data_IF_443303151487
#
_entry.id   IF_443303151487
#
_cell.length_a   1.000
_cell.length_b   1.000
_cell.length_c   1.000
_cell.angle_alpha   90.00
_cell.angle_beta   90.00
_cell.angle_gamma   90.00
#
_symmetry.space_group_name_H-M   'P 1'
#
loop_
_entity.id
_entity.type
_entity.pdbx_description
1 polymer ?
#
# COMPACT_ATOMS: atom_id res chain seq x y z
N UNK A 1 9.98 -7.26 -13.53
CA UNK A 1 9.78 -6.83 -11.95
C UNK A 1 8.77 -7.47 -11.31
N UNK A 2 8.92 -7.70 -9.63
CA UNK A 2 8.19 -8.45 -8.87
C UNK A 2 7.39 -7.37 -8.19
N UNK A 3 5.96 -7.73 -8.04
CA UNK A 3 5.01 -7.63 -7.18
C UNK A 3 4.63 -8.55 -6.19
N UNK A 4 4.38 -7.56 -5.44
CA UNK A 4 3.90 -8.24 -4.17
C UNK A 4 2.31 -7.82 -3.33
N UNK A 5 1.32 -8.17 -3.30
CA UNK A 5 0.46 -7.57 -2.58
C UNK A 5 0.24 -8.32 -1.08
N UNK A 6 0.10 -7.67 0.13
CA UNK A 6 -0.11 -8.01 1.32
C UNK A 6 -0.59 -7.43 2.16
N UNK A 7 -1.40 -7.72 2.89
CA UNK A 7 -2.42 -7.28 3.71
C UNK A 7 -1.69 -7.45 5.20
N UNK A 8 -0.77 -6.28 5.67
CA UNK A 8 -0.20 -5.96 6.87
C UNK A 8 -0.59 -6.22 8.09
N UNK A 9 -1.76 -6.14 8.17
CA UNK A 9 -2.55 -6.04 9.13
C UNK A 9 -1.85 -5.03 10.54
N UNK A 10 -1.71 -3.53 10.24
CA UNK A 10 -1.02 -2.87 11.10
C UNK A 10 0.61 -2.86 10.60
N UNK A 11 0.98 -1.70 10.17
CA UNK A 11 2.52 -2.01 9.75
C UNK A 11 3.23 -1.31 10.92
N UNK A 12 2.64 -0.67 11.71
CA UNK A 12 3.75 -0.14 13.26
C UNK A 12 3.48 -1.20 13.84
N UNK A 13 2.86 -2.32 13.71
CA UNK A 13 2.75 -3.74 14.65
C UNK A 13 3.79 -4.50 14.07
N UNK A 14 4.04 -4.64 12.90
CA UNK A 14 4.26 -5.70 12.32
C UNK A 14 5.93 -5.55 10.37
N UNK A 15 6.47 -4.54 11.19
CA UNK A 15 7.73 -4.29 10.56
C UNK A 15 8.58 -5.30 10.10
N UNK A 16 8.46 -6.47 10.65
CA UNK A 16 9.74 -7.56 10.71
C UNK A 16 8.93 -8.72 9.33
N UNK A 17 7.61 -8.54 8.92
CA UNK A 17 6.91 -8.96 8.12
C UNK A 17 7.26 -8.70 6.93
N UNK A 18 7.50 -6.96 6.83
CA UNK A 18 8.46 -6.18 5.84
C UNK A 18 9.95 -6.68 5.36
N UNK A 19 10.50 -6.99 6.11
CA UNK A 19 12.10 -7.25 6.20
C UNK A 19 11.71 -8.83 5.60
N UNK A 20 11.22 -9.44 6.13
CA UNK A 20 11.33 -11.16 5.23
C UNK A 20 10.95 -10.79 4.17
N UNK A 21 9.75 -10.01 3.41
CA UNK A 21 9.49 -10.01 2.15
C UNK A 21 10.52 -9.47 1.86
N UNK A 22 11.53 -8.38 2.27
CA UNK A 22 12.88 -8.24 1.59
C UNK A 22 13.55 -9.30 1.34
N UNK A 23 13.93 -9.97 2.32
CA UNK A 23 14.87 -10.77 2.54
C UNK A 23 14.99 -12.32 1.91
N UNK A 24 13.29 -12.45 1.60
CA UNK A 24 13.24 -14.00 1.08
C UNK A 24 12.55 -13.76 -0.62
N UNK A 25 12.10 -12.72 -1.13
CA UNK A 25 12.07 -12.47 -1.99
C UNK A 25 11.87 -11.10 -2.77
N UNK A 26 12.64 -10.11 -2.41
CA UNK A 26 12.95 -8.90 -2.59
C UNK A 26 11.98 -8.47 -3.66
N UNK A 27 11.69 -7.88 -3.60
CA UNK A 27 9.94 -7.62 -4.35
C UNK A 27 10.86 -6.07 -4.70
N UNK A 28 10.55 -5.52 -6.10
CA UNK A 28 10.45 -4.18 -6.65
C UNK A 28 9.21 -3.66 -6.08
N UNK A 29 8.18 -4.19 -5.54
CA UNK A 29 6.97 -3.10 -5.68
C UNK A 29 6.38 -4.27 -4.47
N UNK A 30 5.85 -3.72 -3.37
CA UNK A 30 4.73 -4.02 -2.37
C UNK A 30 3.67 -3.41 -2.02
N UNK A 31 2.24 -3.95 -2.76
CA UNK A 31 1.01 -3.11 -2.21
C UNK A 31 0.57 -3.32 -0.97
N UNK A 32 0.73 -2.57 0.34
CA UNK A 32 0.42 -2.79 1.52
C UNK A 32 -1.20 -2.50 1.57
N UNK A 33 -2.13 -3.33 2.48
CA UNK A 33 -3.68 -3.11 3.00
C UNK A 33 -3.50 -3.10 4.18
N UNK A 34 -4.50 -2.20 4.81
CA UNK A 34 -4.52 -2.24 6.61
C UNK A 34 -3.46 -1.82 6.54
N UNK A 35 -3.18 -0.83 6.61
CA UNK A 35 -1.92 0.34 7.33
C UNK A 35 -2.19 0.52 8.09
N UNK A 36 -3.37 0.51 8.92
CA UNK A 36 -3.99 1.47 9.89
C UNK A 36 -3.15 2.48 10.78
N UNK A 37 -2.95 3.69 10.73
CA UNK A 37 -2.30 4.53 10.58
C UNK A 37 -2.40 5.92 9.69
N UNK A 38 -2.82 6.87 10.64
CA UNK A 38 -2.91 8.21 9.65
C UNK A 38 -1.41 8.41 9.42
N UNK A 39 -1.53 9.47 8.04
CA UNK A 39 -0.82 9.85 7.24
C UNK A 39 0.48 10.12 8.13
N UNK A 40 0.55 11.14 9.00
CA UNK A 40 1.56 12.08 10.11
C UNK A 40 2.24 10.68 11.08
N UNK A 41 1.81 9.41 11.21
CA UNK A 41 2.08 8.53 12.03
C UNK A 41 3.02 7.21 11.01
N UNK A 42 2.62 7.42 9.77
CA UNK A 42 3.06 6.59 8.93
C UNK A 42 4.54 6.18 9.09
N UNK A 43 5.19 5.37 9.37
CA UNK A 43 6.90 4.90 9.54
C UNK A 43 7.57 5.24 8.22
N UNK A 44 7.91 6.42 7.83
CA UNK A 44 8.85 6.96 6.74
C UNK A 44 9.80 6.45 6.96
N UNK A 45 10.71 6.55 7.75
CA UNK A 45 12.37 6.37 8.12
C UNK A 45 12.32 4.90 8.19
N UNK A 46 11.45 3.95 8.90
CA UNK A 46 11.82 2.57 8.81
C UNK A 46 11.49 1.66 7.65
N UNK A 47 10.44 2.65 6.96
CA UNK A 47 10.31 1.79 5.63
C UNK A 47 11.54 2.39 4.65
N UNK A 48 12.32 3.20 4.67
CA UNK A 48 13.92 3.67 3.96
C UNK A 48 15.13 3.13 4.39
N UNK A 49 15.07 2.84 5.46
CA UNK A 49 15.95 2.16 6.24
C UNK A 49 15.76 0.46 5.60
N UNK A 50 14.57 0.07 5.19
CA UNK A 50 14.53 -1.33 4.79
C UNK A 50 14.63 -1.50 3.25
N UNK A 51 14.90 -0.34 2.58
CA UNK A 51 15.47 -0.05 1.28
C UNK A 51 13.95 0.21 0.06
N UNK A 52 13.12 0.75 0.73
CA UNK A 52 11.71 1.34 0.03
C UNK A 52 12.01 2.77 0.21
N UNK A 53 10.67 3.06 -1.13
CA UNK A 53 10.17 4.18 -1.14
C UNK A 53 8.74 4.24 -0.49
N UNK A 54 8.46 5.03 0.39
CA UNK A 54 6.63 4.42 0.46
C UNK A 54 5.91 6.01 0.14
N UNK A 55 4.99 5.64 -0.56
CA UNK A 55 3.81 6.11 -1.06
C UNK A 55 2.76 5.48 -0.34
N UNK A 56 1.84 6.49 0.45
CA UNK A 56 0.62 5.97 1.42
C UNK A 56 -0.36 6.81 1.68
N UNK A 57 -1.46 5.77 2.21
CA UNK A 57 -3.04 7.08 2.26
C UNK A 57 -3.73 6.46 3.04
N UNK A 58 -3.40 6.58 4.21
CA UNK A 58 -3.66 6.14 5.96
C UNK A 58 -4.98 7.21 6.52
N UNK A 59 -5.44 5.61 7.24
CA UNK A 59 -6.75 5.85 8.23
C UNK A 59 -5.98 4.95 9.36
N UNK A 60 -6.79 5.80 10.30
CA UNK A 60 -5.91 4.67 11.94
C UNK A 60 -7.44 4.28 12.32
N UNK A 61 -7.00 3.27 12.64
CA UNK A 61 -7.90 2.06 12.55
C UNK A 61 -8.34 0.73 12.21
N UNK A 62 -8.37 1.28 10.95
CA UNK A 62 -8.98 0.04 9.83
C UNK A 62 -8.68 -0.20 8.70
N UNK A 63 -8.33 1.18 7.78
CA UNK A 63 -8.20 1.32 6.31
C UNK A 63 -6.50 1.51 6.37
N UNK A 64 -6.17 2.10 5.36
CA UNK A 64 -5.04 3.06 4.87
C UNK A 64 -4.25 1.58 4.12
N UNK A 65 -3.88 2.43 2.80
CA UNK A 65 -3.33 1.56 1.95
C UNK A 65 -1.60 1.70 1.27
N UNK A 66 -1.10 1.27 0.64
CA UNK A 66 0.28 1.95 0.76
C UNK A 66 1.05 1.13 -0.45
N UNK A 67 2.08 1.74 -1.12
CA UNK A 67 3.21 1.10 -2.32
C UNK A 67 4.26 1.43 -2.17
N UNK A 68 4.79 0.73 -1.20
CA UNK A 68 6.29 0.33 -0.79
C UNK A 68 7.41 -0.03 -2.54
N UNK A 69 8.03 0.80 -2.95
CA UNK A 69 8.85 0.56 -4.12
C UNK A 69 10.64 1.02 -4.12
N UNK A 70 11.34 -0.04 -4.73
CA UNK A 70 12.76 0.11 -4.82
C UNK A 70 13.04 1.83 -5.26
N UNK A 71 11.98 2.03 -6.47
CA UNK A 71 12.01 3.24 -7.34
C UNK A 71 11.22 4.18 -6.50
N UNK A 72 11.16 5.36 -6.98
CA UNK A 72 10.29 6.34 -6.43
C UNK A 72 9.63 5.93 -7.80
N UNK A 73 8.04 6.42 -7.51
CA UNK A 73 7.28 6.23 -8.77
C UNK A 73 6.92 7.53 -9.23
N UNK A 74 6.28 7.65 -10.74
CA UNK A 74 6.72 9.17 -11.03
C UNK A 74 5.18 9.66 -10.93
N UNK A 75 4.04 8.99 -10.59
CA UNK A 75 2.99 9.84 -10.72
C UNK A 75 2.38 8.79 -9.28
N UNK A 76 1.75 9.44 -8.81
CA UNK A 76 0.88 8.96 -7.30
C UNK A 76 -0.29 9.42 -7.55
N UNK A 77 -1.43 8.55 -7.43
CA UNK A 77 -2.91 9.07 -7.12
C UNK A 77 -3.41 8.43 -5.85
N UNK A 78 -4.18 9.32 -4.73
CA UNK A 78 -4.84 8.42 -3.73
C UNK A 78 -5.47 8.66 -3.47
N UNK A 79 -6.83 7.58 -4.07
CA UNK A 79 -8.22 7.37 -3.52
C UNK A 79 -8.51 7.27 -5.10
N UNK A 80 -9.86 6.96 -4.95
CA UNK A 80 -10.58 7.25 -6.55
C UNK A 80 -11.18 8.39 -6.94
N UNK A 81 -11.06 9.02 -8.01
CA UNK A 81 -11.58 10.02 -8.55
C UNK A 81 -13.44 10.18 -7.86
N UNK A 82 -13.41 11.54 -7.36
CA UNK A 82 -14.51 11.68 -6.73
C UNK A 82 -14.41 11.60 -5.09
N UNK A 83 -13.61 10.98 -4.48
CA UNK A 83 -13.60 10.27 -3.25
C UNK A 83 -13.64 11.89 -2.19
N UNK A 84 -14.29 11.59 -1.27
CA UNK A 84 -13.88 12.78 -0.24
C UNK A 84 -13.09 12.60 0.92
N UNK A 85 -12.60 14.23 1.82
CA UNK A 85 -11.68 13.08 2.85
C UNK A 85 -12.39 12.03 3.50
N UNK A 86 -13.56 11.97 3.68
CA UNK A 86 -14.36 11.29 4.80
C UNK A 86 -14.99 9.95 4.12
N UNK A 87 -14.19 9.78 2.98
CA UNK A 87 -13.95 8.45 2.77
C UNK A 87 -13.26 7.47 3.23
N UNK A 88 -13.28 6.07 3.23
CA UNK A 88 -12.20 4.91 3.36
C UNK A 88 -11.42 4.76 2.62
N UNK A 89 -9.91 5.26 3.19
CA UNK A 89 -9.06 4.99 2.02
C UNK A 89 -8.24 3.75 1.94
N UNK A 90 -8.97 3.29 1.21
CA UNK A 90 -8.98 1.82 0.03
C UNK A 90 -8.25 1.77 -0.69
N UNK A 91 -7.17 3.10 -1.74
CA UNK A 91 -7.51 3.19 -2.53
C UNK A 91 -5.96 3.75 -3.32
N UNK A 92 -5.21 3.23 -3.76
CA UNK A 92 -3.58 4.35 -3.89
C UNK A 92 -3.37 3.56 -5.08
N UNK A 93 -2.55 4.68 -6.18
CA UNK A 93 -2.25 3.87 -7.53
C UNK A 93 -0.86 4.72 -7.37
N UNK A 94 -0.19 3.87 -8.00
CA UNK A 94 1.33 4.86 -8.86
C UNK A 94 2.06 4.05 -9.84
N UNK A 95 2.46 5.30 -10.80
CA UNK A 95 2.82 4.92 -11.98
C UNK A 95 4.43 4.84 -12.12
N UNK A 96 5.33 3.52 -12.50
CA UNK A 96 6.60 3.68 -12.69
C UNK A 96 6.80 3.74 -14.24
N UNK A 97 8.34 3.90 -14.56
CA UNK A 97 9.05 4.07 -15.63
C UNK A 97 9.68 2.52 -15.77
N UNK A 98 9.24 1.62 -16.70
CA UNK A 98 10.23 0.22 -16.77
C UNK A 98 10.51 -0.10 -17.85
N UNK A 99 11.90 -0.27 -17.82
CA UNK A 99 12.49 -0.80 -19.42
C UNK A 99 11.47 0.06 -20.52
N UNK A 100 11.92 1.24 -20.26
CA UNK A 100 11.09 2.26 -21.50
C UNK A 100 9.06 2.81 -21.69
N UNK A 101 8.86 1.51 -20.62
CA UNK A 101 7.29 1.01 -21.01
C UNK A 101 7.12 2.15 -19.79
N UNK A 102 5.49 2.41 -19.43
CA UNK A 102 5.10 2.90 -18.09
C UNK A 102 3.97 1.61 -17.31
N UNK A 103 4.26 1.23 -16.03
CA UNK A 103 3.34 0.20 -15.49
C UNK A 103 2.93 1.07 -14.26
N UNK A 104 1.25 0.98 -14.49
CA UNK A 104 0.40 1.38 -13.29
C UNK A 104 0.10 0.27 -12.32
N UNK A 105 0.76 0.55 -10.87
CA UNK A 105 0.20 -0.42 -10.03
C UNK A 105 -1.01 0.06 -9.24
N UNK A 106 -1.93 -0.37 -9.29
CA UNK A 106 -3.23 -0.29 -8.41
C UNK A 106 -3.28 -1.10 -7.08
N UNK A 107 -3.45 -0.26 -5.97
CA UNK A 107 -3.84 -1.64 -5.21
C UNK A 107 -4.43 -0.74 -4.16
N UNK A 108 -5.83 -1.92 -3.77
CA UNK A 108 -6.92 -1.52 -2.98
C UNK A 108 -7.17 -2.70 -1.99
N UNK A 109 -7.96 -1.99 -1.18
CA UNK A 109 -8.41 -2.59 -0.12
C UNK A 109 -9.73 -2.71 -0.47
N UNK A 110 -10.66 -4.34 -0.33
CA UNK A 110 -11.84 -4.66 -0.56
C UNK A 110 -12.29 -5.66 0.83
N UNK A 111 -12.69 -5.03 1.88
CA UNK A 111 -13.13 -5.83 2.47
C UNK A 111 -13.98 -6.75 2.47
N UNK A 112 -13.87 -7.88 2.87
CA UNK A 112 -14.63 -9.32 2.98
C UNK A 112 -16.34 -8.86 3.42
N UNK A 113 -16.96 -8.87 2.34
CA UNK A 113 -18.51 -8.33 2.52
C UNK A 113 -19.33 -9.90 3.30
N UNK A 114 -18.83 -9.49 4.30
CA UNK A 114 -19.64 -10.81 5.15
C UNK A 114 -21.21 -10.90 4.86
N UNK A 115 -22.00 -9.92 4.85
CA UNK A 115 -23.35 -9.83 4.69
C UNK A 115 -23.57 -9.82 3.04
N UNK A 116 -22.73 -10.29 2.30
CA UNK A 116 -22.73 -10.08 0.58
C UNK A 116 -23.68 -11.94 0.51
N UNK A 117 -22.73 -13.00 1.23
CA UNK A 117 -23.54 -13.94 1.47
C UNK A 117 -25.18 -14.20 2.01
N UNK A 118 -25.16 -13.09 2.55
CA UNK A 118 -26.34 -13.30 3.02
C UNK A 118 -27.73 -12.36 2.26
N UNK A 119 -26.85 -11.18 1.47
CA UNK A 119 -27.96 -10.76 0.51
C UNK A 119 -28.37 -11.70 -0.77
N UNK A 120 -27.40 -12.23 -1.30
CA UNK A 120 -27.45 -13.31 -2.68
C UNK A 120 -28.36 -14.79 -2.35
#
# INVERSE_FOLDING_TARGET
MKIVSFNINSIRARPHQLIHLRDTIDPDVIGIQETKVNDPEFPIDEIKKIGYHPEFWGQKGHYGVAILSKKKPENVQKGFVGDSEDDQKRFIQATFKWKRKKIIIMNGYFPQGENRSHET
#
